data_IF_299618824124
#
_entry.id   IF_299618824124
#
_cell.length_a   1.000
_cell.length_b   1.000
_cell.length_c   1.000
_cell.angle_alpha   90.00
_cell.angle_beta   90.00
_cell.angle_gamma   90.00
#
_symmetry.space_group_name_H-M   'P 1'
#
loop_
_entity.id
_entity.type
_entity.pdbx_description
1 polymer ?
#
# COMPACT_ATOMS: atom_id res chain seq x y z
N UNK A 1 20.79 -17.71 -4.06
CA UNK A 1 21.22 -17.54 -2.82
C UNK A 1 20.18 -16.87 -1.76
N UNK A 2 19.82 -18.24 -0.70
CA UNK A 2 18.68 -17.03 0.24
C UNK A 2 19.20 -16.91 1.17
N UNK A 3 18.74 -15.16 1.11
CA UNK A 3 19.44 -14.41 2.12
C UNK A 3 18.43 -15.09 3.48
N UNK A 4 19.28 -16.09 4.50
CA UNK A 4 19.14 -16.04 5.55
C UNK A 4 18.28 -14.49 6.03
N UNK A 5 17.09 -13.83 6.74
CA UNK A 5 16.30 -12.90 6.32
C UNK A 5 16.39 -12.75 8.04
N UNK A 6 17.56 -11.73 8.13
CA UNK A 6 17.46 -10.87 9.00
C UNK A 6 16.16 -10.47 10.20
N UNK A 7 15.94 -10.29 11.57
CA UNK A 7 15.17 -9.28 12.14
C UNK A 7 14.67 -8.41 11.47
N UNK A 8 13.68 -7.96 10.76
CA UNK A 8 13.00 -6.64 10.52
C UNK A 8 12.97 -5.23 11.84
N UNK A 9 13.30 -3.92 11.91
CA UNK A 9 13.45 -3.32 12.55
C UNK A 9 14.58 -3.17 13.21
N UNK A 10 15.92 -3.78 12.85
CA UNK A 10 16.80 -3.58 14.00
C UNK A 10 17.23 -2.18 14.02
N UNK A 11 17.94 -1.84 15.41
CA UNK A 11 19.06 -0.77 15.08
C UNK A 11 20.01 -0.61 14.31
N UNK A 12 20.36 0.24 13.39
CA UNK A 12 21.04 0.48 12.73
C UNK A 12 21.91 1.54 13.22
N UNK A 13 23.58 1.26 13.27
CA UNK A 13 24.30 2.46 13.56
C UNK A 13 24.47 3.69 12.33
N UNK A 14 24.79 4.67 12.92
CA UNK A 14 24.25 5.65 11.60
C UNK A 14 26.02 6.34 11.09
N UNK A 15 27.01 5.23 11.39
CA UNK A 15 28.06 5.24 10.62
C UNK A 15 28.29 3.84 9.63
N UNK A 16 27.23 2.89 10.11
CA UNK A 16 27.11 2.04 9.16
C UNK A 16 26.39 2.57 7.84
N UNK A 17 25.97 3.66 7.62
CA UNK A 17 25.06 4.26 6.32
C UNK A 17 26.44 5.31 5.68
N UNK A 18 26.90 5.03 4.79
CA UNK A 18 27.69 5.59 4.01
C UNK A 18 27.20 6.88 2.51
N UNK A 19 27.93 7.20 1.96
CA UNK A 19 27.26 7.89 1.03
C UNK A 19 26.02 8.79 0.66
N UNK A 20 25.48 9.12 1.51
CA UNK A 20 23.97 9.88 2.02
C UNK A 20 23.79 10.56 0.81
N UNK A 21 22.99 10.47 -0.05
CA UNK A 21 22.76 11.75 -1.04
C UNK A 21 20.65 12.22 -0.82
N UNK A 22 20.92 13.01 -0.95
CA UNK A 22 18.92 13.72 -0.62
C UNK A 22 18.50 13.65 -2.43
N UNK A 23 17.55 12.28 -2.17
CA UNK A 23 16.94 12.14 -3.39
C UNK A 23 15.74 12.36 -3.27
N UNK A 24 14.84 13.09 -2.36
CA UNK A 24 13.64 13.58 -2.23
C UNK A 24 13.03 14.36 -1.18
N UNK A 25 12.14 15.78 -1.34
CA UNK A 25 11.90 16.09 0.01
C UNK A 25 10.43 16.55 -0.28
N UNK A 26 9.56 16.26 0.51
CA UNK A 26 7.98 16.36 0.29
C UNK A 26 7.70 16.47 1.66
N UNK A 27 6.28 16.73 1.68
CA UNK A 27 5.92 17.01 3.61
C UNK A 27 5.82 16.38 4.00
N UNK A 28 6.21 14.88 4.04
CA UNK A 28 6.70 14.02 5.37
C UNK A 28 7.50 14.20 5.47
N UNK A 29 8.61 14.72 4.60
CA UNK A 29 10.39 14.56 5.16
C UNK A 29 11.37 14.52 3.86
N UNK A 30 12.15 13.95 4.40
CA UNK A 30 13.32 13.88 3.46
C UNK A 30 13.75 12.50 3.51
N UNK A 31 14.22 11.92 1.83
CA UNK A 31 14.40 10.60 1.73
C UNK A 31 15.94 10.65 1.34
N UNK A 32 16.91 9.60 1.26
CA UNK A 32 18.10 10.02 0.99
C UNK A 32 18.25 8.49 0.74
N UNK A 33 19.07 8.58 -0.51
CA UNK A 33 19.73 7.41 -1.12
C UNK A 33 21.02 6.96 -0.03
N UNK A 34 21.22 6.04 0.37
CA UNK A 34 22.77 5.40 0.58
C UNK A 34 23.27 4.32 0.72
N UNK A 35 24.45 3.67 1.05
CA UNK A 35 24.79 2.74 1.34
C UNK A 35 25.35 2.28 2.42
N UNK A 36 24.45 1.46 2.70
CA UNK A 36 24.52 0.25 3.99
C UNK A 36 25.35 -0.74 4.04
N UNK A 37 26.53 -0.21 5.30
CA UNK A 37 27.59 -1.33 6.10
C UNK A 37 26.99 -2.75 6.24
N UNK A 38 25.77 -3.33 5.74
CA UNK A 38 25.22 -4.81 6.46
C UNK A 38 26.27 -5.97 6.37
N UNK A 39 25.75 -6.69 7.64
CA UNK A 39 26.53 -7.91 7.45
C UNK A 39 25.55 -8.76 6.97
N UNK A 40 26.63 -9.75 6.70
CA UNK A 40 25.67 -11.14 5.81
C UNK A 40 25.61 -12.26 6.91
N UNK A 41 24.84 -13.83 6.19
CA UNK A 41 24.73 -14.42 7.41
C UNK A 41 25.97 -15.14 7.32
N UNK A 42 27.00 -15.26 6.77
CA UNK A 42 28.33 -15.66 7.32
C UNK A 42 29.06 -14.98 8.20
N UNK A 43 29.04 -13.61 8.23
CA UNK A 43 29.81 -12.49 8.58
C UNK A 43 30.07 -11.50 8.28
N UNK A 44 29.99 -11.54 6.80
CA UNK A 44 31.18 -10.37 6.03
C UNK A 44 30.38 -9.62 5.85
N UNK A 45 31.08 -8.04 5.72
CA UNK A 45 30.91 -6.65 5.16
C UNK A 45 30.40 -6.90 3.88
N UNK A 46 28.97 -6.33 3.89
CA UNK A 46 28.61 -6.63 2.33
C UNK A 46 27.72 -4.75 1.96
N UNK A 47 27.78 -4.35 1.02
CA UNK A 47 27.15 -3.16 0.57
C UNK A 47 25.73 -3.48 0.15
N UNK A 48 24.57 -2.44 0.96
CA UNK A 48 23.24 -2.68 0.40
C UNK A 48 23.13 -1.29 0.32
N UNK A 49 22.32 -0.63 -1.19
CA UNK A 49 22.06 0.37 -1.47
C UNK A 49 20.78 0.59 -0.59
N UNK A 50 20.37 1.63 -0.15
CA UNK A 50 19.11 1.89 0.80
C UNK A 50 18.49 2.95 0.90
N UNK A 51 17.41 3.49 0.88
CA UNK A 51 16.51 4.90 1.48
C UNK A 51 16.73 4.68 2.78
N UNK A 52 16.58 6.16 3.25
CA UNK A 52 16.43 6.86 4.85
C UNK A 52 15.24 7.67 4.71
N UNK A 53 14.32 7.13 5.28
CA UNK A 53 12.95 8.66 5.36
C UNK A 53 13.07 9.07 6.68
N UNK A 54 13.29 10.33 6.84
CA UNK A 54 13.73 11.74 8.06
C UNK A 54 12.63 12.29 7.81
N UNK A 55 11.66 11.67 8.62
CA UNK A 55 10.21 12.41 8.69
C UNK A 55 10.78 13.79 9.33
N UNK A 56 9.74 14.89 8.49
CA UNK A 56 9.46 16.52 9.21
C UNK A 56 8.52 16.58 10.33
N UNK A 57 8.42 17.27 11.17
CA UNK A 57 7.42 17.69 12.27
C UNK A 57 7.05 16.32 13.09
N UNK A 58 7.57 14.75 12.79
CA UNK A 58 6.90 13.51 13.14
C UNK A 58 7.31 13.72 15.05
N UNK A 59 6.19 13.33 15.91
CA UNK A 59 7.21 12.91 17.36
C UNK A 59 7.88 11.37 16.73
N UNK A 60 8.71 11.13 17.73
CA UNK A 60 9.03 9.88 17.72
C UNK A 60 8.22 8.91 18.18
N UNK A 61 6.94 9.20 18.49
CA UNK A 61 6.19 7.77 18.71
C UNK A 61 5.70 7.23 17.47
N UNK A 62 5.06 8.58 16.69
CA UNK A 62 5.11 8.28 15.12
C UNK A 62 6.02 7.64 14.26
N UNK A 63 6.73 8.18 14.49
CA UNK A 63 7.81 6.76 13.49
C UNK A 63 8.14 5.80 14.03
N UNK A 64 7.99 5.73 15.37
CA UNK A 64 7.69 4.34 15.80
C UNK A 64 6.42 3.66 15.44
N UNK A 65 5.49 4.00 14.95
CA UNK A 65 3.89 3.63 14.94
C UNK A 65 4.41 3.28 13.36
N UNK A 66 4.83 3.81 12.48
CA UNK A 66 5.01 3.49 11.25
C UNK A 66 6.31 2.68 10.77
N UNK A 67 7.41 2.69 11.85
CA UNK A 67 7.80 1.53 11.65
C UNK A 67 7.26 0.40 12.79
N UNK A 68 6.30 0.04 13.79
CA UNK A 68 5.49 -0.93 13.84
C UNK A 68 4.54 -1.65 12.96
N UNK A 69 4.24 -1.06 11.70
CA UNK A 69 3.50 -0.80 10.75
C UNK A 69 4.10 -1.76 9.61
N UNK A 70 5.40 -1.43 9.57
CA UNK A 70 6.20 -2.11 8.15
C UNK A 70 6.99 -3.04 8.65
N UNK A 71 7.54 -3.54 10.22
CA UNK A 71 8.14 -4.59 10.70
C UNK A 71 6.92 -5.86 10.36
N UNK A 72 8.04 -7.10 9.82
CA UNK A 72 7.32 -7.91 9.82
C UNK A 72 6.87 -8.29 8.22
N UNK A 73 7.02 -7.37 7.91
CA UNK A 73 6.22 -7.45 6.03
C UNK A 73 7.53 -7.88 5.30
N UNK A 74 7.07 -8.61 4.48
CA UNK A 74 7.90 -9.54 3.67
C UNK A 74 6.77 -10.20 2.35
N UNK A 75 7.22 -8.86 1.06
CA UNK A 75 6.30 -9.16 0.33
C UNK A 75 6.80 -8.92 -0.66
N UNK A 76 7.17 -9.29 -2.53
CA UNK A 76 7.95 -8.51 -3.43
C UNK A 76 6.94 -7.07 -3.48
N UNK A 77 5.80 -6.96 -4.03
CA UNK A 77 5.05 -5.69 -4.06
C UNK A 77 4.84 -4.86 -2.79
N UNK A 78 5.44 -4.61 -1.74
CA UNK A 78 5.46 -3.76 -0.59
C UNK A 78 7.00 -3.23 -0.22
N UNK A 79 7.17 -2.07 0.32
CA UNK A 79 8.52 -1.53 0.22
C UNK A 79 9.34 -2.15 1.73
N UNK A 80 10.21 -2.86 1.55
CA UNK A 80 10.34 -3.61 2.91
C UNK A 80 11.32 -2.61 3.98
N UNK A 81 11.03 -2.45 5.14
CA UNK A 81 11.51 -2.59 6.00
C UNK A 81 12.45 -3.03 6.28
N UNK A 82 14.04 -2.30 6.40
CA UNK A 82 15.15 -2.69 6.95
C UNK A 82 15.99 -2.51 8.08
N UNK A 83 15.44 -1.60 9.05
CA UNK A 83 16.02 -1.29 10.11
C UNK A 83 15.37 0.37 10.75
N UNK A 84 16.30 0.75 11.76
CA UNK A 84 15.57 2.09 12.17
C UNK A 84 17.49 2.79 12.66
N UNK A 85 17.42 4.26 12.51
CA UNK A 85 18.36 4.52 13.32
C UNK A 85 17.89 5.32 14.59
N UNK A 86 18.54 5.05 15.61
CA UNK A 86 17.88 5.94 16.87
C UNK A 86 18.63 7.25 16.98
N UNK A 87 18.02 8.09 16.46
CA UNK A 87 18.88 9.59 16.41
C UNK A 87 17.56 10.57 17.35
N UNK A 88 18.20 11.58 17.93
CA UNK A 88 17.53 12.86 18.04
C UNK A 88 17.46 13.76 17.22
N UNK A 89 16.16 14.90 17.50
CA UNK A 89 14.65 14.64 18.13
C UNK A 89 14.41 13.25 17.40
N UNK A 90 14.58 12.91 16.54
CA UNK A 90 13.56 11.61 15.83
C UNK A 90 14.21 10.97 15.05
N UNK A 91 13.96 9.09 15.05
CA UNK A 91 14.90 8.51 14.42
C UNK A 91 14.61 8.16 12.99
N UNK A 92 15.33 7.47 12.28
CA UNK A 92 15.14 7.70 11.10
C UNK A 92 14.86 6.04 10.26
N UNK A 93 13.86 5.85 9.31
CA UNK A 93 13.57 4.56 8.71
C UNK A 93 14.44 4.45 7.83
N UNK A 94 14.74 2.97 7.72
CA UNK A 94 15.68 2.66 6.99
C UNK A 94 15.07 1.53 6.07
N UNK A 95 14.80 1.39 4.91
CA UNK A 95 14.29 0.90 3.89
C UNK A 95 14.93 0.17 2.68
N UNK A 96 14.59 -0.62 1.91
CA UNK A 96 14.75 -0.61 0.17
C UNK A 96 14.71 0.21 -0.30
N UNK A 97 16.00 0.24 -0.73
CA UNK A 97 15.90 1.52 -2.50
C UNK A 97 15.13 0.82 -3.32
N UNK A 98 14.45 1.66 -4.18
CA UNK A 98 13.74 1.40 -5.19
C UNK A 98 14.02 2.11 -6.11
N UNK A 99 14.05 1.92 -7.41
CA UNK A 99 15.25 2.87 -8.10
C UNK A 99 14.74 3.30 -9.12
N UNK A 100 13.42 3.26 -9.38
CA UNK A 100 12.59 4.36 -10.59
C UNK A 100 12.32 5.33 -9.54
N UNK A 101 11.93 5.43 -8.38
CA UNK A 101 11.20 6.53 -7.62
C UNK A 101 9.76 6.18 -7.75
N UNK A 102 8.55 6.91 -7.78
CA UNK A 102 7.52 6.81 -7.15
C UNK A 102 6.49 7.04 -8.51
N UNK A 103 5.28 5.64 -8.54
CA UNK A 103 5.16 5.29 -10.38
C UNK A 103 3.96 6.70 -10.65
N UNK A 104 3.77 8.13 -9.56
CA UNK A 104 3.46 9.15 -10.16
C UNK A 104 4.26 10.46 -10.89
N UNK A 105 5.18 10.40 -10.67
CA UNK A 105 6.59 11.03 -11.67
C UNK A 105 6.25 10.22 -12.68
N UNK A 106 6.87 8.78 -12.74
CA UNK A 106 7.22 8.14 -14.12
C UNK A 106 5.64 7.99 -14.71
N UNK A 107 4.78 7.54 -14.61
CA UNK A 107 3.49 7.58 -15.19
C UNK A 107 3.36 8.93 -15.99
N UNK A 108 3.71 10.05 -15.60
CA UNK A 108 3.90 12.18 -15.78
C UNK A 108 4.85 11.66 -17.41
N UNK A 109 5.86 10.79 -17.56
CA UNK A 109 6.66 11.20 -18.17
C UNK A 109 6.49 9.92 -19.25
N UNK A 110 6.26 8.62 -18.49
CA UNK A 110 6.52 7.48 -19.22
C UNK A 110 5.45 7.03 -20.45
N UNK A 111 5.60 6.91 -21.82
CA UNK A 111 4.79 5.86 -22.56
C UNK A 111 4.48 4.46 -22.71
N UNK A 112 4.26 4.05 -21.94
CA UNK A 112 4.64 2.21 -21.71
C UNK A 112 3.11 1.93 -21.88
N UNK A 113 3.37 0.95 -23.14
CA UNK A 113 1.93 0.39 -23.14
C UNK A 113 0.96 -0.48 -22.11
N UNK A 114 0.00 -1.16 -22.55
CA UNK A 114 -1.49 -1.20 -21.89
C UNK A 114 -1.11 -2.60 -21.28
N UNK A 115 -0.50 -3.47 -21.73
CA UNK A 115 0.09 -4.77 -20.74
C UNK A 115 1.01 -4.60 -19.54
N UNK A 116 1.58 -3.65 -19.62
CA UNK A 116 2.55 -2.83 -18.51
C UNK A 116 2.15 -2.40 -17.24
N UNK A 117 0.93 -1.11 -17.85
CA UNK A 117 0.00 -0.66 -16.91
C UNK A 117 -0.84 -1.92 -16.46
N UNK A 118 -1.35 -3.33 -17.00
CA UNK A 118 -1.93 -4.22 -16.55
C UNK A 118 -1.27 -4.92 -15.50
N UNK A 119 -0.17 -5.14 -16.16
CA UNK A 119 1.08 -5.78 -14.64
C UNK A 119 1.24 -4.81 -13.46
N UNK A 120 1.23 -3.97 -13.98
CA UNK A 120 2.14 -2.61 -12.23
C UNK A 120 0.48 -2.33 -11.86
N UNK A 121 -0.85 -2.79 -12.39
CA UNK A 121 -2.07 -3.08 -11.66
C UNK A 121 -2.24 -3.87 -10.44
N UNK A 122 -1.59 -5.47 -11.20
CA UNK A 122 -1.65 -6.49 -10.58
C UNK A 122 -0.72 -6.55 -9.47
N UNK A 123 0.52 -6.24 -9.64
CA UNK A 123 1.77 -5.59 -8.77
C UNK A 123 0.94 -5.09 -7.50
N UNK A 124 0.79 -3.89 -7.80
CA UNK A 124 -0.48 -3.00 -6.71
C UNK A 124 -1.59 -3.63 -5.99
N UNK A 125 -2.12 -4.78 -6.96
CA UNK A 125 -3.67 -5.53 -6.28
C UNK A 125 -2.61 -6.69 -5.37
N UNK A 126 -1.68 -7.78 -5.59
CA UNK A 126 -0.97 -8.48 -4.85
C UNK A 126 -0.52 -7.55 -3.56
N UNK A 127 0.34 -6.44 -3.54
CA UNK A 127 0.80 -5.74 -2.36
C UNK A 127 -0.07 -5.77 -1.08
N UNK A 128 -1.78 -5.31 -2.38
CA UNK A 128 -2.82 -4.77 -1.29
C UNK A 128 -3.23 -6.03 -0.45
N UNK A 129 -3.63 -7.37 -1.56
CA UNK A 129 -4.03 -8.31 -0.86
C UNK A 129 -3.28 -8.81 0.38
N UNK A 130 -2.08 -8.77 0.46
CA UNK A 130 -0.77 -9.45 1.19
C UNK A 130 -0.85 -8.29 2.46
N UNK A 131 -1.13 -7.21 2.44
CA UNK A 131 -1.45 -5.89 3.83
C UNK A 131 -2.60 -6.45 4.42
N UNK A 132 -3.51 -6.27 3.55
CA UNK A 132 -5.20 -6.82 3.89
C UNK A 132 -5.00 -7.91 4.83
N UNK A 133 -4.15 -9.30 4.19
CA UNK A 133 -3.98 -10.72 5.27
C UNK A 133 -3.03 -10.35 6.45
N UNK A 134 -2.46 -9.35 6.51
CA UNK A 134 -1.50 -8.80 7.70
C UNK A 134 -2.35 -7.79 8.62
N UNK A 135 -4.15 -7.98 8.33
CA UNK A 135 -4.36 -6.91 9.00
C UNK A 135 -4.40 -5.41 9.16
N UNK A 136 -3.48 -4.84 8.00
CA UNK A 136 -3.25 -3.46 7.51
C UNK A 136 -3.95 -2.64 6.49
N UNK A 137 -4.91 -1.51 6.89
CA UNK A 137 -5.22 -0.90 5.95
C UNK A 137 -4.14 0.24 5.39
N UNK A 138 -3.93 0.37 4.42
CA UNK A 138 -2.99 1.86 4.29
C UNK A 138 -3.59 3.28 4.58
N UNK A 139 -5.08 2.90 3.99
CA UNK A 139 -5.87 4.39 3.71
C UNK A 139 -5.43 5.47 3.16
N UNK A 140 -3.91 5.75 2.50
CA UNK A 140 -3.29 6.41 1.45
C UNK A 140 -2.84 5.81 0.23
N UNK A 141 -3.31 4.58 -0.53
CA UNK A 141 -3.16 4.31 -1.39
C UNK A 141 -3.58 5.70 -2.56
N UNK A 142 -2.18 5.44 -3.12
CA UNK A 142 -2.49 6.53 -4.68
C UNK A 142 -1.41 6.34 -5.23
N UNK A 143 -0.97 6.72 -6.22
CA UNK A 143 -0.05 6.33 -7.35
C UNK A 143 1.57 7.25 -6.77
N UNK A 144 1.59 8.23 -6.13
CA UNK A 144 2.31 8.81 -5.90
C UNK A 144 3.19 8.02 -4.36
N UNK A 145 2.20 6.99 -3.61
CA UNK A 145 3.17 6.25 -2.85
C UNK A 145 2.88 4.79 -3.43
N UNK A 146 3.24 4.47 -4.81
CA UNK A 146 3.99 3.57 -5.36
C UNK A 146 4.94 3.31 -5.63
N UNK A 147 5.83 2.74 -5.57
CA UNK A 147 7.45 3.42 -6.08
C UNK A 147 7.54 1.88 -7.22
N UNK A 148 8.39 2.23 -8.26
CA UNK A 148 8.85 1.13 -9.68
C UNK A 148 10.61 1.07 -9.21
N UNK A 149 10.78 -0.55 -8.80
CA UNK A 149 11.63 -0.70 -9.37
C UNK A 149 12.10 -1.61 -10.37
N UNK A 150 12.84 -2.54 -10.66
CA UNK A 150 13.57 -3.07 -11.71
C UNK A 150 12.46 -3.73 -12.55
N UNK A 151 12.22 -4.14 -13.67
CA UNK A 151 11.80 -4.32 -14.86
C UNK A 151 9.86 -3.77 -14.52
N UNK A 152 9.87 -3.08 -14.23
CA UNK A 152 8.21 -1.99 -13.25
C UNK A 152 7.65 -2.83 -12.19
N UNK A 153 8.56 -3.35 -11.55
CA UNK A 153 8.19 -4.28 -10.00
C UNK A 153 7.55 -3.04 -9.36
N UNK A 154 6.15 -2.84 -9.17
CA UNK A 154 5.55 -2.01 -8.41
C UNK A 154 5.35 -2.45 -7.08
N UNK A 155 5.94 -1.87 -6.07
CA UNK A 155 5.51 -1.91 -4.76
C UNK A 155 4.85 -0.51 -3.83
N UNK A 156 4.10 -1.38 -3.22
CA UNK A 156 3.44 -0.18 -2.04
C UNK A 156 4.19 0.71 -1.01
N UNK A 157 4.41 1.66 -0.93
CA UNK A 157 5.52 2.26 -0.31
C UNK A 157 4.02 3.09 0.99
N UNK A 158 5.14 3.91 1.66
CA UNK A 158 4.51 5.43 2.74
C UNK A 158 2.86 4.53 3.47
N UNK A 159 3.26 3.53 4.10
CA UNK A 159 2.59 3.10 5.27
C UNK A 159 1.99 4.42 6.25
N UNK A 160 2.24 5.07 6.30
CA UNK A 160 2.59 6.01 7.53
C UNK A 160 2.23 7.23 7.63
N UNK A 161 1.95 8.37 7.92
CA UNK A 161 1.69 9.51 8.83
C UNK A 161 1.32 10.79 8.21
N UNK A 162 0.46 11.47 8.20
CA UNK A 162 0.25 12.86 7.16
C UNK A 162 0.79 14.15 8.17
N UNK A 163 1.58 14.36 7.60
CA UNK A 163 1.98 15.81 7.56
C UNK A 163 1.99 16.66 6.19
N UNK A 164 0.73 17.65 6.24
CA UNK A 164 0.63 18.32 4.64
C UNK A 164 0.31 19.85 5.09
N UNK A 165 1.37 19.98 6.22
CA UNK A 165 1.45 21.89 6.23
C UNK A 165 1.44 22.29 4.49
N UNK A 166 2.37 21.73 3.68
CA UNK A 166 2.74 22.57 2.20
C UNK A 166 2.51 21.13 1.30
N UNK A 167 1.34 20.59 0.91
CA UNK A 167 0.52 19.75 -0.14
C UNK A 167 -0.42 20.10 -0.40
N UNK A 168 -0.65 20.12 -1.93
CA UNK A 168 -1.81 20.21 -2.63
C UNK A 168 -2.74 18.84 -2.39
N UNK A 169 -2.03 18.09 -2.48
CA UNK A 169 -2.98 16.76 -2.67
C UNK A 169 -4.02 16.13 -0.88
N UNK A 170 -3.57 17.26 -0.36
CA UNK A 170 -3.91 16.96 0.85
C UNK A 170 -4.93 17.89 1.70
N UNK A 171 -6.03 17.53 2.19
CA UNK A 171 -6.96 18.60 2.45
C UNK A 171 -6.23 19.49 4.39
N UNK A 172 -5.92 20.25 3.97
CA UNK A 172 -5.76 21.18 5.59
C UNK A 172 -7.14 21.35 5.94
N UNK A 173 -7.88 21.49 7.04
CA UNK A 173 -8.92 21.71 7.15
C UNK A 173 -8.75 22.38 8.36
N UNK A 174 -9.21 23.96 8.28
CA UNK A 174 -9.51 25.17 9.05
C UNK A 174 -9.92 25.03 10.43
N UNK A 175 -8.85 24.69 10.99
CA UNK A 175 -9.75 24.33 12.69
C UNK A 175 -8.25 23.40 13.29
N UNK A 176 -7.19 23.11 12.80
CA UNK A 176 -6.51 21.74 12.97
C UNK A 176 -6.58 20.39 12.89
N UNK A 177 -7.63 20.16 12.43
CA UNK A 177 -8.25 18.77 11.76
C UNK A 177 -6.96 17.78 10.73
N UNK A 178 -6.05 16.80 10.82
CA UNK A 178 -5.76 15.88 10.18
C UNK A 178 -5.96 16.21 8.88
N UNK A 179 -4.42 15.95 7.93
CA UNK A 179 -4.56 16.26 6.86
C UNK A 179 -4.97 14.75 5.91
N UNK A 180 -6.15 15.32 5.10
CA UNK A 180 -6.67 14.20 4.20
C UNK A 180 -6.65 13.95 2.58
N UNK A 181 -6.03 12.77 2.01
CA UNK A 181 -6.11 12.63 0.49
C UNK A 181 -7.65 12.46 0.16
N UNK A 182 -8.23 13.98 -0.05
CA UNK A 182 -9.78 13.77 0.14
C UNK A 182 -9.86 13.07 -1.55
N UNK A 183 -9.53 12.77 -2.67
CA UNK A 183 -9.61 12.44 -3.81
C UNK A 183 -9.51 11.35 -4.03
N UNK A 184 -8.61 10.67 -3.42
CA UNK A 184 -8.57 9.21 -3.17
C UNK A 184 -9.66 8.50 -2.57
N UNK A 185 -10.02 9.26 -1.24
CA UNK A 185 -10.76 8.93 -0.19
C UNK A 185 -12.46 8.07 -1.01
N UNK A 186 -13.11 7.26 -0.02
CA UNK A 186 -14.32 6.78 0.04
C UNK A 186 -15.55 7.47 0.35
N UNK A 187 -16.52 7.39 0.00
CA UNK A 187 -17.15 8.48 0.77
C UNK A 187 -17.79 7.90 2.33
N UNK A 188 -17.18 6.88 3.03
CA UNK A 188 -17.56 6.37 4.51
C UNK A 188 -16.44 6.98 5.07
N UNK A 189 -15.42 7.19 4.53
CA UNK A 189 -13.94 7.69 4.98
C UNK A 189 -13.75 9.02 5.12
N UNK A 190 -14.49 9.83 4.05
CA UNK A 190 -14.17 11.15 3.71
C UNK A 190 -15.16 11.74 5.09
N UNK A 191 -14.69 13.31 6.02
CA UNK A 191 -15.05 13.84 6.84
C UNK A 191 -16.61 14.65 6.20
N UNK A 192 -17.66 13.88 7.17
CA UNK A 192 -18.38 14.95 6.82
C UNK A 192 -19.02 16.03 7.87
N UNK A 193 -19.11 17.39 7.85
CA UNK A 193 -19.80 18.40 8.53
C UNK A 193 -21.13 18.68 8.96
N UNK A 194 -21.28 18.32 9.70
CA UNK A 194 -22.73 18.89 10.34
C UNK A 194 -22.70 20.14 10.78
N UNK A 195 -23.80 21.18 9.78
CA UNK A 195 -24.19 22.50 9.99
C UNK A 195 -24.05 22.66 11.00
N UNK A 196 -25.29 21.98 11.61
CA UNK A 196 -25.96 21.90 13.16
C UNK A 196 -25.09 22.36 14.36
N UNK A 197 -23.96 21.66 14.40
CA UNK A 197 -23.40 21.40 15.53
C UNK A 197 -21.88 22.13 15.04
N UNK A 198 -21.12 23.09 13.78
CA UNK A 198 -20.51 23.58 13.71
C UNK A 198 -18.96 22.41 13.74
N UNK A 199 -19.62 21.36 13.53
CA UNK A 199 -18.17 20.31 14.01
C UNK A 199 -18.20 19.02 12.79
N UNK A 200 -17.01 18.40 12.65
CA UNK A 200 -16.71 17.52 12.26
C UNK A 200 -17.52 16.62 12.91
N UNK A 201 -18.58 15.47 12.54
CA UNK A 201 -19.14 14.56 13.37
C UNK A 201 -18.53 13.11 13.10
N UNK A 202 -17.95 12.74 12.46
CA UNK A 202 -17.24 11.53 12.31
C UNK A 202 -15.25 11.92 12.18
N UNK A 203 -15.25 11.14 13.06
CA UNK A 203 -13.47 10.86 12.74
C UNK A 203 -13.20 10.12 11.69
N UNK A 204 -11.93 10.70 10.69
CA UNK A 204 -11.55 9.94 9.25
C UNK A 204 -11.31 8.26 9.70
N UNK A 205 -12.42 7.81 9.29
CA UNK A 205 -11.99 5.87 9.94
C UNK A 205 -12.06 5.77 8.52
N UNK A 206 -10.19 4.74 8.51
CA UNK A 206 -9.93 4.03 7.46
C UNK A 206 -10.40 2.81 7.15
N UNK A 207 -10.58 1.97 6.24
CA UNK A 207 -11.23 1.24 5.73
C UNK A 207 -10.62 0.19 4.67
N UNK A 208 -10.90 -1.40 5.09
CA UNK A 208 -9.91 -2.31 3.97
C UNK A 208 -11.40 -1.80 2.52
N UNK A 209 -12.88 -1.38 2.30
CA UNK A 209 -13.03 -1.24 1.36
C UNK A 209 -12.97 0.20 1.18
N UNK A 210 -12.28 0.82 1.80
CA UNK A 210 -11.77 2.12 1.33
C UNK A 210 -10.31 2.51 0.73
N UNK A 211 -9.71 1.20 0.89
CA UNK A 211 -8.33 1.17 0.14
C UNK A 211 -8.80 0.42 -0.78
N UNK A 212 -9.64 -0.30 -1.56
CA UNK A 212 -10.62 -0.73 -2.27
C UNK A 212 -11.20 0.57 -3.33
N UNK A 213 -11.45 1.27 -2.80
CA UNK A 213 -11.82 2.02 -3.95
C UNK A 213 -10.65 3.35 -3.83
N UNK A 214 -10.22 3.47 -3.10
CA UNK A 214 -8.57 4.36 -3.41
C UNK A 214 -8.19 3.71 -4.57
N UNK A 215 -7.79 2.24 -4.84
CA UNK A 215 -7.24 1.63 -5.56
C UNK A 215 -8.18 1.89 -7.26
N UNK A 216 -9.72 1.89 -6.94
CA UNK A 216 -9.99 2.29 -8.43
C UNK A 216 -9.74 3.24 -8.62
N UNK A 217 -9.05 4.59 -7.80
CA UNK A 217 -8.71 6.03 -8.19
C UNK A 217 -7.15 5.64 -8.36
N UNK A 218 -6.39 5.02 -8.43
CA UNK A 218 -5.18 4.49 -8.76
C UNK A 218 -5.19 4.15 -10.33
N UNK A 219 -6.17 3.11 -10.69
CA UNK A 219 -6.51 2.48 -11.82
C UNK A 219 -6.99 4.02 -12.67
N UNK A 220 -7.35 4.68 -12.65
CA UNK A 220 -7.55 6.02 -13.38
C UNK A 220 -6.53 7.08 -13.40
N UNK A 221 -5.62 6.73 -12.28
CA UNK A 221 -4.31 7.56 -12.68
C UNK A 221 -3.43 6.59 -13.74
N UNK A 222 -3.21 5.85 -13.48
CA UNK A 222 -2.74 4.72 -14.09
C UNK A 222 -2.89 5.06 -15.96
N UNK A 223 -4.25 4.98 -16.30
CA UNK A 223 -4.78 4.96 -17.25
C UNK A 223 -4.88 6.31 -18.18
N UNK A 224 -4.86 7.00 -17.16
CA UNK A 224 -5.61 8.97 -18.05
C UNK A 224 -3.86 9.01 -17.59
N UNK A 225 -2.66 8.46 -17.50
CA UNK A 225 -1.19 9.23 -17.99
C UNK A 225 -0.71 10.22 -16.68
N UNK A 226 -1.31 10.12 -15.22
CA UNK A 226 -1.09 10.83 -14.22
C UNK A 226 -1.84 12.04 -14.35
N UNK A 227 -2.91 12.27 -14.60
CA UNK A 227 -4.24 13.02 -14.57
C UNK A 227 -4.42 13.49 -13.15
N UNK A 228 -4.68 14.17 -12.74
CA UNK A 228 -5.17 14.50 -11.29
C UNK A 228 -6.71 14.06 -11.09
N UNK A 229 -7.00 13.20 -10.36
CA UNK A 229 -8.34 13.02 -9.82
C UNK A 229 -9.36 13.97 -9.65
N UNK A 230 -10.48 14.53 -10.33
CA UNK A 230 -11.24 15.16 -10.63
C UNK A 230 -10.44 16.81 -10.32
N UNK A 231 -9.52 16.81 -11.76
CA UNK A 231 -8.81 18.13 -12.02
C UNK A 231 -9.84 19.01 -12.23
N UNK A 232 -9.69 20.57 -12.22
CA UNK A 232 -10.92 21.32 -12.20
C UNK A 232 -11.60 21.56 -10.76
N UNK A 233 -11.79 20.44 -10.23
CA UNK A 233 -12.96 20.81 -8.86
C UNK A 233 -11.65 20.68 -7.42
N UNK A 234 -12.57 21.64 -6.49
CA UNK A 234 -11.26 22.11 -5.16
C UNK A 234 -12.19 20.82 -4.23
N UNK A 235 -11.24 20.29 -2.99
CA UNK A 235 -11.41 19.47 -2.07
C UNK A 235 -12.65 19.60 -1.71
N UNK A 236 -13.43 20.44 -0.94
CA UNK A 236 -14.80 20.65 -0.58
C UNK A 236 -15.64 20.48 -1.91
N UNK A 237 -15.65 20.59 -3.38
CA UNK A 237 -16.54 20.45 -4.03
C UNK A 237 -16.63 18.79 -3.98
N UNK A 238 -14.72 17.76 -4.63
CA UNK A 238 -15.24 16.67 -4.65
C UNK A 238 -15.58 16.06 -3.28
N UNK A 239 -15.72 16.78 -2.01
CA UNK A 239 -16.41 15.94 -0.97
C UNK A 239 -17.60 16.06 -1.08
N UNK A 240 -18.39 17.44 -1.70
CA UNK A 240 -19.68 17.29 -1.65
C UNK A 240 -20.44 16.19 -3.02
N UNK A 241 -19.46 16.31 -4.01
CA UNK A 241 -19.47 15.22 -5.32
C UNK A 241 -19.76 14.17 -4.60
N UNK A 242 -18.61 13.42 -4.05
CA UNK A 242 -18.52 12.04 -4.04
C UNK A 242 -19.85 11.56 -2.80
N UNK A 243 -19.72 12.78 -1.67
CA UNK A 243 -20.92 12.09 -1.09
C UNK A 243 -22.45 12.30 -1.75
N UNK A 244 -22.40 13.51 -2.94
CA UNK A 244 -23.44 13.36 -3.74
C UNK A 244 -24.21 11.75 -4.56
N UNK A 245 -22.72 10.65 -3.96
CA UNK A 245 -23.32 9.59 -4.70
C UNK A 245 -23.21 9.66 -6.32
N UNK A 246 -22.57 10.59 -6.72
CA UNK A 246 -22.02 10.75 -8.13
C UNK A 246 -21.12 9.90 -8.17
N UNK A 247 -20.54 9.29 -9.86
CA UNK A 247 -19.37 9.12 -10.05
C UNK A 247 -18.43 10.27 -11.44
N UNK A 248 -17.33 10.60 -11.40
CA UNK A 248 -17.04 11.53 -12.24
C UNK A 248 -16.76 10.86 -13.89
N UNK A 249 -17.49 11.06 -14.74
CA UNK A 249 -18.29 10.51 -15.98
C UNK A 249 -16.89 10.25 -16.91
N UNK A 250 -16.11 11.77 -16.31
CA UNK A 250 -14.54 11.53 -17.36
C UNK A 250 -14.13 10.07 -16.75
N UNK A 251 -13.89 9.86 -16.08
CA UNK A 251 -12.70 8.38 -15.57
C UNK A 251 -12.67 7.56 -16.30
N UNK A 252 -14.64 7.04 -16.94
CA UNK A 252 -14.72 6.41 -17.28
C UNK A 252 -14.43 6.41 -19.28
N UNK A 253 -14.27 7.36 -19.36
CA UNK A 253 -13.76 8.00 -21.06
C UNK A 253 -12.45 7.44 -21.33
N UNK A 254 -11.57 7.96 -20.39
CA UNK A 254 -9.93 7.57 -20.20
C UNK A 254 -10.05 6.11 -21.58
N UNK A 255 -8.73 6.24 -21.94
CA UNK A 255 -8.94 4.95 -23.23
C UNK A 255 -8.00 3.64 -22.38
N UNK A 256 -8.64 3.07 -21.78
CA UNK A 256 -9.00 1.68 -21.02
C UNK A 256 -9.08 0.27 -21.64
N UNK A 257 -8.95 -0.71 -21.52
CA UNK A 257 -9.05 -2.17 -21.76
C UNK A 257 -10.54 -2.41 -20.83
N UNK A 258 -11.68 -3.08 -21.51
CA UNK A 258 -12.49 -3.00 -21.09
C UNK A 258 -13.16 -3.49 -19.89
N UNK A 259 -12.09 -4.75 -19.48
CA UNK A 259 -12.35 -5.42 -18.25
C UNK A 259 -11.48 -4.39 -17.03
N UNK A 260 -10.46 -3.67 -16.98
CA UNK A 260 -9.90 -2.61 -16.53
C UNK A 260 -11.46 -1.85 -15.78
N UNK A 261 -12.18 -1.22 -16.72
CA UNK A 261 -13.31 -0.32 -16.66
C UNK A 261 -14.24 -0.80 -15.94
N UNK A 262 -14.44 -2.53 -16.17
CA UNK A 262 -15.20 -3.17 -15.76
C UNK A 262 -14.52 -3.27 -13.68
N UNK A 263 -13.48 -3.24 -13.60
CA UNK A 263 -13.13 -3.44 -12.90
C UNK A 263 -12.69 -2.21 -11.67
N UNK A 264 -12.79 -0.83 -12.36
CA UNK A 264 -12.50 0.55 -12.00
C UNK A 264 -13.94 0.81 -11.05
N UNK A 265 -14.79 0.29 -12.19
CA UNK A 265 -16.39 0.46 -11.51
C UNK A 265 -16.77 -0.16 -10.67
N UNK A 266 -16.53 -1.63 -10.22
CA UNK A 266 -16.50 -2.39 -9.39
C UNK A 266 -15.71 -1.57 -7.77
N UNK A 267 -14.67 -1.58 -8.04
CA UNK A 267 -13.88 -0.66 -6.94
C UNK A 267 -14.54 0.45 -6.66
N UNK A 268 -15.42 1.78 -7.46
CA UNK A 268 -16.10 2.39 -6.94
C UNK A 268 -17.76 2.34 -6.56
N UNK A 269 -18.09 1.18 -5.94
CA UNK A 269 -19.60 0.93 -5.30
C UNK A 269 -19.64 1.63 -4.31
N UNK A 270 -20.59 2.38 -4.26
CA UNK A 270 -20.83 3.31 -2.98
C UNK A 270 -21.23 2.54 -1.76
N UNK A 271 -22.01 1.22 -1.97
CA UNK A 271 -21.98 0.68 -0.85
C UNK A 271 -20.64 -0.11 -0.57
N UNK A 272 -20.01 -0.32 0.02
CA UNK A 272 -18.46 -0.75 0.19
C UNK A 272 -18.47 -1.73 0.47
N UNK A 273 -19.56 -3.01 0.60
CA UNK A 273 -19.72 -4.37 0.79
C UNK A 273 -19.79 -4.75 -0.59
N UNK A 274 -20.00 -4.08 -2.15
CA UNK A 274 -20.36 -4.63 -2.95
C UNK A 274 -18.87 -4.01 -3.94
N UNK A 275 -18.14 -3.63 -3.16
CA UNK A 275 -16.49 -3.45 -3.90
C UNK A 275 -16.09 -4.95 -3.47
N UNK A 276 -14.99 -5.31 -4.64
CA UNK A 276 -14.20 -6.56 -4.49
C UNK A 276 -12.98 -6.38 -3.18
N UNK A 277 -13.20 -7.59 -2.77
CA UNK A 277 -12.16 -7.53 -2.22
C UNK A 277 -10.30 -7.84 -2.85
N UNK A 278 -9.28 -7.49 -2.58
CA UNK A 278 -8.09 -7.66 -3.43
C UNK A 278 -7.73 -9.06 -3.83
N UNK A 279 -8.29 -10.28 -3.02
CA UNK A 279 -8.36 -11.39 -3.94
C UNK A 279 -8.94 -11.94 -4.41
N UNK A 280 -9.95 -10.90 -4.78
CA UNK A 280 -11.01 -11.27 -5.85
C UNK A 280 -10.32 -10.14 -7.06
N UNK A 281 -9.99 -9.14 -6.93
CA UNK A 281 -8.89 -8.20 -7.72
C UNK A 281 -7.76 -8.86 -8.48
N UNK A 282 -6.97 -10.11 -7.23
CA UNK A 282 -5.91 -10.47 -8.05
C UNK A 282 -6.05 -11.38 -8.98
N UNK A 283 -7.52 -12.53 -8.13
CA UNK A 283 -7.81 -13.61 -9.40
C UNK A 283 -8.50 -12.85 -10.45
N UNK A 284 -8.56 -11.87 -10.36
CA UNK A 284 -8.95 -11.05 -12.02
C UNK A 284 -7.86 -10.92 -13.11
N UNK A 285 -6.81 -10.13 -12.76
CA UNK A 285 -5.90 -9.91 -13.37
C UNK A 285 -5.05 -11.56 -14.25
N UNK A 286 -4.77 -12.61 -12.75
CA UNK A 286 -4.57 -13.66 -12.98
C UNK A 286 -4.98 -14.33 -14.31
N UNK A 287 -6.37 -14.37 -14.35
CA UNK A 287 -7.33 -14.67 -15.48
C UNK A 287 -7.04 -14.00 -16.80
N UNK A 288 -6.60 -12.69 -16.74
CA UNK A 288 -6.76 -11.98 -18.10
C UNK A 288 -5.44 -11.93 -18.55
N UNK A 289 -4.15 -12.30 -17.46
CA UNK A 289 -2.60 -11.90 -17.79
C UNK A 289 -2.11 -13.45 -18.49
N UNK A 290 -2.83 -14.65 -17.66
CA UNK A 290 -2.80 -15.91 -18.16
C UNK A 290 -1.26 -15.90 -16.95
N UNK A 291 -1.51 -15.72 -15.99
CA UNK A 291 -0.54 -16.21 -14.99
C UNK A 291 -0.88 -17.50 -13.98
N UNK A 292 0.00 -18.89 -14.58
CA UNK A 292 -0.08 -19.37 -13.52
C UNK A 292 -0.31 -19.23 -12.19
N UNK A 293 -1.01 -19.86 -11.38
CA UNK A 293 -1.46 -19.25 -10.04
C UNK A 293 0.15 -19.93 -9.19
N UNK A 294 0.38 -19.06 -8.77
CA UNK A 294 1.70 -19.28 -7.62
C UNK A 294 1.19 -20.51 -6.74
N UNK A 295 1.97 -21.22 -6.24
CA UNK A 295 0.95 -22.40 -5.20
C UNK A 295 1.17 -22.08 -3.98
N UNK A 296 0.01 -22.11 -3.22
CA UNK A 296 -0.02 -20.83 -2.16
C UNK A 296 0.57 -22.32 -0.56
N UNK A 297 2.08 -22.05 -0.50
CA UNK A 297 2.33 -22.88 0.49
C UNK A 297 1.84 -22.82 1.89
N UNK A 298 0.36 -22.94 1.93
CA UNK A 298 0.17 -22.39 3.32
C UNK A 298 -1.27 -23.73 3.82
N UNK A 299 -0.81 -24.53 3.36
CA UNK A 299 -1.82 -26.10 4.27
C UNK A 299 -0.99 -26.89 4.62
N UNK A 300 -0.07 -26.90 6.13
CA UNK A 300 0.31 -27.73 6.96
C UNK A 300 -0.10 -27.86 8.04
N UNK A 301 -0.87 -28.39 8.19
CA UNK A 301 -1.03 -29.05 9.89
C UNK A 301 -2.57 -28.64 10.40
N UNK A 302 -3.95 -29.15 10.03
CA UNK A 302 -4.74 -29.97 10.82
C UNK A 302 -4.46 -31.77 10.67
N UNK A 303 -3.14 -32.45 11.01
CA UNK A 303 -3.37 -33.54 11.35
C UNK A 303 -4.05 -33.92 12.32
N UNK A 304 -5.48 -34.74 12.61
CA UNK A 304 -6.20 -35.25 13.65
C UNK A 304 -6.75 -36.98 12.76
N UNK A 305 -6.93 -38.29 13.63
CA UNK A 305 -6.86 -39.34 13.90
C UNK A 305 -8.03 -39.71 12.58
N UNK A 306 -8.18 -40.12 11.72
CA UNK A 306 -9.41 -41.37 11.57
C UNK A 306 -8.78 -42.49 11.40
N UNK A 307 -8.23 -42.90 12.52
CA UNK A 307 -8.12 -44.29 12.45
C UNK A 307 -9.31 -45.76 12.45
N UNK A 308 -9.60 -46.19 11.33
CA UNK A 308 -10.88 -46.87 11.52
C UNK A 308 -9.84 -48.71 10.95
N UNK A 309 -9.94 -49.37 12.36
CA UNK A 309 -10.30 -50.63 12.54
C UNK A 309 -10.98 -51.07 13.89
N UNK A 310 -12.45 -51.59 12.80
CA UNK A 310 -13.16 -52.58 13.30
C UNK A 310 -12.53 -53.89 13.25
N UNK A 311 -11.91 -54.42 14.14
CA UNK A 311 -11.69 -55.95 13.23
C UNK A 311 -12.45 -56.76 13.85
N UNK A 312 -13.70 -58.03 13.17
CA UNK A 312 -14.44 -59.09 13.23
C UNK A 312 -13.43 -59.74 14.29
N UNK A 313 -14.03 -60.56 15.29
CA UNK A 313 -13.78 -61.66 16.01
C UNK A 313 -15.56 -61.99 16.21
N UNK A 314 -15.32 -63.45 15.96
CA UNK A 314 -16.98 -64.22 16.33
C UNK A 314 -16.32 -65.17 17.42
N UNK A 315 -17.82 -65.86 17.93
CA UNK A 315 -18.13 -67.12 19.05
C UNK A 315 -17.46 -66.76 20.37
N UNK A 316 -18.37 -66.76 21.46
CA UNK A 316 -19.03 -68.29 21.93
C UNK A 316 -19.42 -68.17 23.31
N UNK A 317 -20.47 -67.96 23.86
CA UNK A 317 -21.58 -68.59 24.24
C UNK A 317 -22.54 -68.72 25.19
N UNK A 318 -23.58 -69.38 24.83
CA UNK A 318 -24.24 -69.47 26.60
C UNK A 318 -25.51 -69.06 26.85
N UNK A 319 -26.59 -69.64 26.83
CA UNK A 319 -27.80 -69.22 27.82
C UNK A 319 -29.12 -68.11 27.42
#
# INVERSE_FOLDING_TARGET
>A
MSYANPPQGRNISPHKLINKELIGEGSFGKVYKATWLAMDADGDEVEEIVAIKVMKNATRAQVLQERNRMTGLYHENVVRLRGMVQKDPCPWLVMEYVENGDLHTNILEWRQDGDTLLRISWHIAKGMKYLHTKGIIHGDLAARNVLLGENDVAKIGDLGYYDAQNSSDYYNYYGGGMPCPIRWMSPENLPYWSSERGLIEQSVKKSYEGDVWAFGVVLFELWSRGELPFAGYSNTEVCSFVLSKKKPTHFFKVHMRQHMRGLMHSCWQFDPNKRPKFYRIVQHFERIVGFEPEEDDSDEDEGSDSASCYSSSSETDYY
#
